data_IF_851455825741
#
_entry.id   IF_851455825741
#
_cell.length_a   1.000
_cell.length_b   1.000
_cell.length_c   1.000
_cell.angle_alpha   90.00
_cell.angle_beta   90.00
_cell.angle_gamma   90.00
#
_symmetry.space_group_name_H-M   'P 1'
#
loop_
_entity.id
_entity.type
_entity.pdbx_description
1 polymer ?
#
# COMPACT_ATOMS: atom_id res chain seq x y z
N UNK A 1 12.68 -18.91 3.87
CA UNK A 1 13.66 -17.53 4.29
C UNK A 1 12.26 -16.80 3.16
N UNK A 2 12.72 -15.27 3.73
CA UNK A 2 11.30 -14.39 2.86
C UNK A 2 12.17 -13.46 1.86
N UNK A 3 11.85 -14.16 0.19
CA UNK A 3 12.30 -13.50 -0.55
C UNK A 3 12.21 -11.90 -1.03
N UNK A 4 13.37 -11.52 -1.33
CA UNK A 4 13.45 -9.93 -1.56
C UNK A 4 13.11 -9.25 -3.34
N UNK A 5 12.44 -8.77 -3.62
CA UNK A 5 12.29 -8.46 -5.21
C UNK A 5 12.49 -7.25 -5.23
N UNK A 6 12.98 -6.80 -6.25
CA UNK A 6 13.84 -5.37 -6.48
C UNK A 6 12.76 -4.34 -6.70
N UNK A 7 11.49 -4.59 -6.98
CA UNK A 7 10.09 -3.76 -7.54
C UNK A 7 9.01 -4.73 -7.35
N UNK A 8 7.94 -4.19 -7.21
CA UNK A 8 6.88 -4.29 -6.52
C UNK A 8 6.12 -5.29 -7.66
N UNK A 9 5.96 -5.06 -9.30
CA UNK A 9 5.78 -6.03 -9.76
C UNK A 9 6.10 -7.44 -9.95
N UNK A 10 7.71 -7.51 -9.69
CA UNK A 10 8.08 -9.09 -9.47
C UNK A 10 7.38 -9.49 -8.54
N UNK A 11 7.54 -8.67 -7.57
CA UNK A 11 6.76 -9.26 -6.20
C UNK A 11 5.28 -9.73 -6.47
N UNK A 12 4.62 -9.00 -6.95
CA UNK A 12 2.76 -9.12 -7.11
C UNK A 12 2.95 -10.09 -7.84
N UNK A 13 4.08 -10.28 -8.85
CA UNK A 13 3.54 -11.49 -10.19
C UNK A 13 4.05 -12.79 -9.22
N UNK A 14 5.45 -12.93 -8.30
CA UNK A 14 6.00 -14.12 -7.89
C UNK A 14 4.68 -14.45 -6.47
N UNK A 15 4.05 -13.34 -6.28
CA UNK A 15 3.25 -14.22 -5.41
C UNK A 15 1.67 -13.69 -5.00
N UNK A 16 1.09 -14.47 -6.43
CA UNK A 16 -0.01 -13.77 -6.81
C UNK A 16 -0.99 -13.55 -5.62
N UNK A 17 -1.15 -14.47 -4.42
CA UNK A 17 -1.63 -14.26 -3.38
C UNK A 17 -1.77 -13.32 -2.19
N UNK A 18 -0.59 -12.98 -2.16
CA UNK A 18 -0.58 -11.65 -1.56
C UNK A 18 -1.99 -10.41 -2.06
N UNK A 19 -2.38 -10.19 -0.68
CA UNK A 19 -3.24 -8.90 -1.35
C UNK A 19 -3.45 -8.02 -0.22
N UNK A 20 -2.31 -7.80 0.63
CA UNK A 20 -2.18 -6.85 1.45
C UNK A 20 -0.95 -6.36 1.19
N UNK A 21 -1.10 -4.77 1.06
CA UNK A 21 0.40 -4.46 0.83
C UNK A 21 0.90 -3.45 2.20
N UNK A 22 2.19 -3.52 2.73
CA UNK A 22 2.67 -2.68 4.27
C UNK A 22 3.47 -1.73 3.03
N UNK A 23 3.36 -0.21 2.94
CA UNK A 23 3.90 0.40 2.41
C UNK A 23 4.79 1.43 3.79
N UNK A 24 6.18 1.18 3.74
CA UNK A 24 6.92 2.00 4.65
C UNK A 24 7.93 2.76 3.74
N UNK A 25 7.49 2.98 2.81
CA UNK A 25 8.48 4.58 1.91
C UNK A 25 8.20 5.79 2.81
N UNK A 26 9.24 6.19 2.39
CA UNK A 26 9.79 7.68 3.03
C UNK A 26 8.24 8.62 2.42
N UNK A 27 8.02 9.37 2.85
CA UNK A 27 6.59 10.70 2.42
C UNK A 27 6.95 11.07 1.09
N UNK A 28 8.25 10.98 0.89
CA UNK A 28 8.77 11.46 -0.72
C UNK A 28 8.22 10.61 -1.64
N UNK A 29 8.31 9.40 -1.07
CA UNK A 29 7.81 8.46 -2.49
C UNK A 29 6.56 7.15 -1.84
N UNK A 30 6.23 7.47 -0.57
CA UNK A 30 5.04 6.56 -0.46
C UNK A 30 3.90 6.69 -1.65
N UNK A 31 3.46 7.98 -1.96
CA UNK A 31 2.46 8.26 -2.95
C UNK A 31 2.79 7.59 -4.32
N UNK A 32 3.92 7.81 -4.64
CA UNK A 32 3.99 6.87 -5.93
C UNK A 32 4.13 5.83 -6.04
N UNK A 33 4.51 4.96 -4.85
CA UNK A 33 4.57 3.67 -4.63
C UNK A 33 3.07 2.91 -4.41
N UNK A 34 2.13 4.00 -3.69
CA UNK A 34 0.31 3.27 -3.46
C UNK A 34 0.13 3.37 -4.72
N UNK A 35 0.19 4.44 -5.82
CA UNK A 35 -0.26 4.63 -6.84
C UNK A 35 0.18 3.74 -7.74
N UNK A 36 1.31 3.23 -8.09
CA UNK A 36 1.90 2.09 -9.30
C UNK A 36 1.75 1.00 -8.14
N UNK A 37 1.27 0.35 -6.63
CA UNK A 37 0.50 -1.10 -6.31
C UNK A 37 -1.20 -0.82 -6.85
N UNK A 38 -2.06 0.51 -6.66
CA UNK A 38 -3.05 0.48 -7.11
C UNK A 38 -3.45 0.19 -8.91
N UNK A 39 -2.26 0.45 -9.45
CA UNK A 39 -1.77 0.27 -11.07
C UNK A 39 -1.54 -1.50 -11.53
N UNK A 40 -0.47 -1.80 -10.90
CA UNK A 40 -0.49 -3.58 -10.62
C UNK A 40 -1.96 -4.06 -10.36
N UNK A 41 -2.71 -3.78 -9.48
CA UNK A 41 -3.87 -4.58 -9.00
C UNK A 41 -3.79 -5.76 -7.84
N UNK A 42 -4.61 -6.15 -7.43
CA UNK A 42 -4.69 -7.53 -7.29
C UNK A 42 -4.37 -7.60 -5.23
N UNK A 43 -4.39 -6.28 -4.87
CA UNK A 43 -4.18 -5.99 -3.59
C UNK A 43 -6.14 -5.67 -3.15
N UNK A 44 -6.06 -6.00 -2.09
CA UNK A 44 -7.72 -5.49 -1.17
C UNK A 44 -7.48 -4.49 0.22
N UNK A 45 -6.71 -4.10 0.97
CA UNK A 45 -6.10 -3.73 1.12
C UNK A 45 -4.23 -2.63 1.22
N UNK A 46 -4.24 -1.90 1.56
CA UNK A 46 -3.00 -0.99 1.62
C UNK A 46 -2.61 -0.28 2.93
N UNK A 47 -1.85 -0.76 3.27
CA UNK A 47 -1.12 0.21 4.51
C UNK A 47 -0.06 1.50 4.67
N UNK A 48 -0.18 2.76 4.80
CA UNK A 48 0.90 3.64 4.24
C UNK A 48 1.32 4.47 5.76
N UNK A 49 2.65 4.25 6.49
CA UNK A 49 3.05 4.36 7.64
C UNK A 49 3.17 5.69 7.81
N UNK A 50 3.69 6.68 6.32
CA UNK A 50 4.41 8.23 6.02
C UNK A 50 3.59 8.93 6.41
N UNK A 51 4.25 10.01 7.53
CA UNK A 51 3.63 11.06 7.95
C UNK A 51 4.24 12.24 6.73
N UNK A 52 3.68 13.22 6.99
CA UNK A 52 3.86 14.40 5.77
C UNK A 52 3.75 14.09 4.31
N UNK A 53 2.90 13.38 4.12
CA UNK A 53 2.58 13.22 2.71
C UNK A 53 1.31 14.53 2.02
N UNK A 54 1.70 15.24 1.34
CA UNK A 54 1.02 16.38 1.27
C UNK A 54 -0.52 15.85 0.90
N UNK A 55 -1.48 16.83 1.45
CA UNK A 55 -3.08 16.48 1.50
C UNK A 55 -3.78 16.31 0.15
N UNK A 56 -2.49 16.82 -1.07
CA UNK A 56 -3.40 17.06 -1.89
C UNK A 56 -3.25 15.87 -2.50
N UNK A 57 -2.22 15.32 -2.96
CA UNK A 57 -1.55 13.64 -3.20
C UNK A 57 -2.64 12.96 -1.86
N UNK A 58 -2.74 12.69 -0.79
CA UNK A 58 -3.57 11.87 -0.15
C UNK A 58 -4.82 12.04 -0.49
N UNK A 59 -5.31 12.75 -1.17
CA UNK A 59 -6.66 13.04 -1.49
C UNK A 59 -7.19 12.32 -2.76
N UNK A 60 -5.58 12.48 -3.92
CA UNK A 60 -5.92 11.92 -4.84
C UNK A 60 -5.80 10.51 -4.87
N UNK A 61 -4.51 9.81 -4.01
CA UNK A 61 -4.69 8.47 -3.85
C UNK A 61 -5.67 7.83 -3.09
N UNK A 62 -6.57 8.30 -2.11
CA UNK A 62 -8.20 7.75 -1.59
C UNK A 62 -9.00 7.87 -2.88
N UNK A 63 -9.24 9.02 -4.03
CA UNK A 63 -9.60 8.51 -4.83
C UNK A 63 -9.50 7.80 -5.52
N UNK A 64 -8.51 7.47 -6.15
CA UNK A 64 -7.67 5.93 -6.61
C UNK A 64 -7.86 4.87 -6.67
N UNK A 65 -7.88 4.81 -4.71
CA UNK A 65 -8.40 4.04 -3.94
C UNK A 65 -9.15 3.00 -3.68
N UNK A 66 -10.76 3.99 -3.75
CA UNK A 66 -11.84 4.06 -3.67
C UNK A 66 -12.34 3.62 -4.85
N UNK A 67 -11.79 4.11 -6.33
CA UNK A 67 -12.14 4.01 -7.57
C UNK A 67 -11.76 2.37 -7.98
N UNK A 68 -10.55 1.87 -7.42
CA UNK A 68 -9.84 0.34 -7.44
C UNK A 68 -10.79 -0.41 -6.32
N UNK A 69 -11.83 -0.13 -5.78
CA UNK A 69 -12.05 -1.12 -4.37
C UNK A 69 -11.55 -1.17 -3.64
N UNK A 70 -10.12 -0.53 -3.72
CA UNK A 70 -9.11 -0.66 -1.71
C UNK A 70 -9.05 0.60 -0.95
N UNK A 71 -9.22 -0.55 -0.05
CA UNK A 71 -9.13 -0.42 1.58
C UNK A 71 -7.71 0.53 1.74
N UNK A 72 -7.62 1.41 2.14
CA UNK A 72 -6.40 2.90 2.60
C UNK A 72 -6.57 2.48 4.22
N UNK A 73 -5.46 2.12 4.40
CA UNK A 73 -5.24 2.43 6.08
C UNK A 73 -4.13 3.43 6.00
N UNK A 74 -4.43 4.99 6.57
CA UNK A 74 -3.04 5.58 6.88
C UNK A 74 -3.49 6.77 5.71
N UNK A 75 -2.75 7.80 5.19
CA UNK A 75 -1.36 8.12 5.48
C UNK A 75 -1.21 8.09 7.39
N UNK A 76 0.09 8.50 7.44
CA UNK A 76 0.06 9.01 9.00
C UNK A 76 -0.78 7.43 9.86
N UNK A 77 -0.48 6.69 9.98
CA UNK A 77 -0.62 5.42 11.01
C UNK A 77 0.59 4.58 11.41
N UNK A 78 0.25 3.93 12.71
CA UNK A 78 1.24 3.02 13.03
C UNK A 78 0.23 1.84 12.55
N UNK A 79 -0.80 1.55 11.83
CA UNK A 79 -1.36 0.26 11.03
C UNK A 79 -2.72 -0.07 11.98
N UNK A 80 -2.92 -1.33 11.95
CA UNK A 80 -4.08 -2.05 12.56
C UNK A 80 -3.98 -3.50 13.03
N UNK A 81 -4.81 -3.86 13.73
CA UNK A 81 -4.67 -5.10 14.78
C UNK A 81 -5.96 -5.88 14.26
N UNK A 82 -6.10 -7.46 14.02
CA UNK A 82 -6.73 -8.32 14.10
C UNK A 82 -6.59 -9.21 14.76
N UNK A 83 -6.79 -9.54 16.05
CA UNK A 83 -6.26 -10.58 17.03
C UNK A 83 -6.59 -11.37 16.71
N UNK A 84 -5.45 -12.69 16.01
CA UNK A 84 -5.07 -13.85 15.83
C UNK A 84 -5.29 -14.03 14.50
N UNK A 85 -4.85 -13.13 13.52
CA UNK A 85 -5.42 -12.94 12.60
C UNK A 85 -3.91 -12.08 11.80
N UNK A 86 -3.68 -10.85 11.96
CA UNK A 86 -3.22 -9.70 11.16
C UNK A 86 -2.94 -8.55 12.22
N UNK A 87 -1.42 -8.26 12.01
CA UNK A 87 -0.92 -6.90 12.39
C UNK A 87 -0.28 -5.83 11.05
#
# INVERSE_FOLDING_TARGET
>A
MIPLYKNTAEAKAAQPQADVLLNFASFRTAYDVTVEALEIGGFKSMMITAEGIPERLARTMNEKARAAGVTVIGPATVGAITPGALK
#
